data_IF_963376919176
#
_entry.id   IF_963376919176
#
_cell.length_a   1.000
_cell.length_b   1.000
_cell.length_c   1.000
_cell.angle_alpha   90.00
_cell.angle_beta   90.00
_cell.angle_gamma   90.00
#
_symmetry.space_group_name_H-M   'P 1'
#
loop_
_entity.id
_entity.type
_entity.pdbx_description
1 polymer ?
#
# COMPACT_ATOMS: atom_id res chain seq x y z
N UNK A 1 26.35 48.75 -21.68
CA UNK A 1 26.13 46.76 -22.61
C UNK A 1 25.22 45.95 -21.69
N UNK A 2 25.51 46.06 -20.29
CA UNK A 2 24.32 45.03 -19.66
C UNK A 2 22.70 45.19 -19.65
N UNK A 3 22.87 46.74 -19.62
CA UNK A 3 21.23 47.32 -19.04
C UNK A 3 20.48 46.66 -20.67
N UNK A 4 21.14 47.26 -21.89
CA UNK A 4 20.66 47.07 -23.05
C UNK A 4 19.92 45.55 -23.28
N UNK A 5 21.01 44.31 -22.77
CA UNK A 5 20.98 42.72 -23.07
C UNK A 5 19.87 42.47 -22.29
N UNK A 6 19.34 42.80 -21.00
CA UNK A 6 18.04 43.01 -20.00
C UNK A 6 17.20 43.55 -20.82
N UNK A 7 17.15 44.59 -21.22
CA UNK A 7 15.69 44.96 -21.66
C UNK A 7 15.84 44.47 -23.45
N UNK A 8 16.62 44.03 -23.96
CA UNK A 8 16.20 42.96 -25.08
C UNK A 8 15.50 41.68 -24.79
N UNK A 9 16.10 41.07 -23.62
CA UNK A 9 15.52 40.01 -23.02
C UNK A 9 13.88 40.29 -22.34
N UNK A 10 13.81 40.76 -22.28
CA UNK A 10 12.34 42.02 -21.40
C UNK A 10 10.97 41.81 -22.58
N UNK A 11 11.72 42.89 -23.50
CA UNK A 11 10.75 42.92 -25.02
C UNK A 11 11.06 41.50 -25.82
N UNK A 12 11.49 40.35 -25.89
CA UNK A 12 11.34 39.50 -26.37
C UNK A 12 10.04 38.51 -25.59
N UNK A 13 10.45 38.53 -24.24
CA UNK A 13 9.56 37.79 -23.30
C UNK A 13 8.01 38.12 -23.67
N UNK A 14 8.38 39.66 -23.96
CA UNK A 14 6.64 40.57 -24.21
C UNK A 14 6.21 39.98 -25.81
N UNK A 15 7.15 39.89 -26.29
CA UNK A 15 6.89 39.82 -27.85
C UNK A 15 6.39 38.19 -27.77
N UNK A 16 6.63 37.60 -27.17
CA UNK A 16 6.59 36.16 -27.54
C UNK A 16 5.63 35.67 -26.40
N UNK A 17 4.61 36.48 -26.11
CA UNK A 17 3.31 36.34 -24.88
C UNK A 17 2.29 34.94 -25.43
N UNK A 18 2.13 35.22 -26.59
CA UNK A 18 1.78 33.87 -27.35
C UNK A 18 2.11 32.47 -27.37
N UNK A 19 3.05 32.25 -26.77
CA UNK A 19 4.00 30.93 -26.61
C UNK A 19 3.37 30.40 -24.67
N UNK A 20 3.25 31.79 -24.10
CA UNK A 20 2.39 31.43 -22.76
C UNK A 20 0.96 31.16 -23.07
N UNK A 21 0.25 32.00 -23.94
CA UNK A 21 -1.22 31.36 -24.45
C UNK A 21 -1.12 30.33 -24.43
N UNK A 22 -0.33 29.79 -25.75
CA UNK A 22 -0.67 28.15 -26.56
C UNK A 22 -0.03 27.28 -25.20
N UNK A 23 0.90 27.85 -24.31
CA UNK A 23 1.33 26.51 -23.14
C UNK A 23 0.32 26.33 -22.38
N UNK A 24 -0.99 27.45 -21.82
CA UNK A 24 -1.64 27.44 -21.13
C UNK A 24 -3.19 26.98 -21.82
N UNK A 25 -2.86 27.52 -23.02
CA UNK A 25 -3.78 26.54 -23.61
C UNK A 25 -3.84 25.14 -23.61
N UNK A 26 -2.46 24.50 -24.31
CA UNK A 26 -2.16 22.97 -23.80
C UNK A 26 -2.58 22.54 -22.21
N UNK A 27 -2.03 23.33 -21.78
CA UNK A 27 -2.28 22.57 -19.99
C UNK A 27 -3.90 22.42 -19.80
N UNK A 28 -4.55 23.76 -20.25
CA UNK A 28 -6.16 23.51 -19.69
C UNK A 28 -6.51 22.07 -20.59
N UNK A 29 -6.40 21.94 -22.09
CA UNK A 29 -6.81 20.73 -22.75
C UNK A 29 -6.61 19.80 -22.44
N UNK A 30 -5.39 19.59 -21.68
CA UNK A 30 -4.73 18.49 -20.82
C UNK A 30 -5.57 18.34 -19.45
N UNK A 31 -6.00 19.19 -18.80
CA UNK A 31 -6.46 19.42 -17.85
C UNK A 31 -8.06 18.93 -17.93
N UNK A 32 -8.71 19.57 -19.17
CA UNK A 32 -9.98 19.02 -19.42
C UNK A 32 -10.04 17.43 -20.24
N UNK A 33 -9.05 17.18 -20.95
CA UNK A 33 -9.36 15.49 -21.20
C UNK A 33 -8.91 14.99 -19.91
N UNK A 34 -7.86 15.09 -19.25
CA UNK A 34 -7.97 14.69 -17.55
C UNK A 34 -9.12 14.78 -16.56
N UNK A 35 -9.69 15.37 -16.79
CA UNK A 35 -10.89 15.59 -16.03
C UNK A 35 -12.06 14.94 -16.81
N UNK A 36 -11.99 15.12 -18.11
CA UNK A 36 -13.22 14.11 -19.04
C UNK A 36 -12.82 12.65 -18.78
N UNK A 37 -12.33 12.09 -18.40
CA UNK A 37 -11.30 10.47 -18.58
C UNK A 37 -11.40 10.33 -16.61
N UNK A 38 -11.34 10.73 -16.02
CA UNK A 38 -11.81 11.24 -14.65
C UNK A 38 -13.32 10.72 -14.62
N UNK A 39 -13.83 11.60 -15.02
CA UNK A 39 -15.62 11.47 -14.88
C UNK A 39 -15.74 9.99 -15.91
N UNK A 40 -15.64 9.86 -17.25
CA UNK A 40 -15.85 9.08 -17.88
C UNK A 40 -15.28 7.09 -17.18
N UNK A 41 -13.87 7.14 -16.86
CA UNK A 41 -13.70 6.24 -16.23
C UNK A 41 -14.62 6.09 -14.53
N UNK A 42 -15.15 7.20 -13.98
CA UNK A 42 -15.74 7.14 -12.44
C UNK A 42 -17.19 6.51 -12.93
N UNK A 43 -17.66 6.84 -14.02
CA UNK A 43 -19.22 6.78 -14.25
C UNK A 43 -19.04 4.62 -14.90
N UNK A 44 -17.94 4.03 -15.44
CA UNK A 44 -17.74 2.56 -15.58
C UNK A 44 -17.72 2.10 -14.76
N UNK A 45 -16.13 2.67 -13.82
CA UNK A 45 -16.23 1.90 -12.58
C UNK A 45 -17.23 2.26 -11.49
N UNK A 46 -17.98 2.60 -11.25
CA UNK A 46 -19.23 2.73 -10.76
C UNK A 46 -19.96 1.69 -11.08
N UNK A 47 -21.03 1.78 -12.38
CA UNK A 47 -21.52 0.76 -12.75
C UNK A 47 -21.19 -0.53 -13.06
N UNK A 48 -19.61 -1.05 -12.85
CA UNK A 48 -19.21 -2.48 -12.65
C UNK A 48 -18.70 -2.70 -11.28
N UNK A 49 -18.76 -1.44 -10.31
CA UNK A 49 -19.32 -1.76 -8.78
C UNK A 49 -20.82 -2.18 -8.43
N UNK A 50 -21.52 -0.99 -9.27
CA UNK A 50 -22.76 -1.29 -8.72
C UNK A 50 -23.49 -3.07 -9.04
N UNK A 51 -23.38 -3.45 -10.30
CA UNK A 51 -23.73 -4.76 -10.47
C UNK A 51 -23.12 -5.53 -9.79
N UNK A 52 -21.71 -5.90 -9.64
CA UNK A 52 -20.69 -6.55 -8.96
C UNK A 52 -21.77 -6.59 -7.06
N UNK A 53 -21.69 -5.53 -6.91
CA UNK A 53 -22.29 -5.02 -5.43
C UNK A 53 -23.72 -5.48 -5.35
N UNK A 54 -24.35 -5.53 -5.99
CA UNK A 54 -25.84 -6.20 -6.36
C UNK A 54 -26.23 -7.87 -5.97
N UNK A 55 -25.27 -8.32 -6.84
CA UNK A 55 -24.91 -9.61 -6.76
C UNK A 55 -24.20 -10.33 -5.72
N UNK A 56 -23.52 -9.54 -4.93
CA UNK A 56 -23.03 -9.57 -3.34
C UNK A 56 -24.27 -9.35 -2.52
N UNK A 57 -24.95 -8.71 -2.57
CA UNK A 57 -25.24 -8.24 -1.75
C UNK A 57 -26.63 -9.43 -1.40
N UNK A 58 -27.58 -9.58 -2.53
CA UNK A 58 -28.44 -11.15 -2.56
C UNK A 58 -27.49 -12.15 -2.03
N UNK A 59 -26.47 -12.52 -2.04
CA UNK A 59 -25.93 -13.70 -1.61
C UNK A 59 -25.54 -12.65 0.70
N UNK A 60 -25.43 -11.85 0.48
CA UNK A 60 -24.83 -11.64 2.30
C UNK A 60 -26.55 -12.05 2.46
N UNK A 61 -27.55 -10.77 2.13
CA UNK A 61 -28.87 -11.65 2.57
C UNK A 61 -29.29 -12.39 2.85
N UNK A 62 -28.82 -13.56 1.61
CA UNK A 62 -28.98 -15.17 2.39
C UNK A 62 -28.41 -15.40 3.21
N UNK A 63 -27.18 -14.51 3.76
CA UNK A 63 -26.17 -15.52 4.96
C UNK A 63 -26.75 -15.13 5.91
N UNK A 64 -27.58 -13.54 6.36
CA UNK A 64 -28.11 -13.00 7.25
C UNK A 64 -26.84 -12.60 8.37
N UNK A 65 -27.28 -12.40 9.38
CA UNK A 65 -26.13 -11.72 10.18
C UNK A 65 -24.76 -12.54 10.75
N UNK A 66 -24.83 -13.51 9.96
CA UNK A 66 -23.33 -14.55 10.04
C UNK A 66 -22.58 -14.21 8.85
N UNK A 67 -23.10 -13.46 7.87
CA UNK A 67 -22.27 -13.45 6.72
C UNK A 67 -21.09 -12.62 6.88
N UNK A 68 -20.52 -11.68 8.03
CA UNK A 68 -19.26 -11.37 8.06
C UNK A 68 -18.26 -12.18 8.74
N UNK A 69 -19.13 -13.63 9.76
CA UNK A 69 -18.36 -14.14 10.24
C UNK A 69 -17.80 -15.43 9.24
N UNK A 70 -18.77 -15.57 8.20
CA UNK A 70 -18.39 -16.49 6.72
C UNK A 70 -17.38 -16.11 5.72
N UNK A 71 -17.42 -14.76 5.85
CA UNK A 71 -16.73 -14.37 4.88
C UNK A 71 -15.20 -14.05 5.63
N UNK A 72 -15.06 -14.07 7.34
CA UNK A 72 -13.50 -14.36 7.65
C UNK A 72 -13.24 -15.64 7.58
N UNK A 73 -14.11 -16.48 7.76
CA UNK A 73 -13.60 -17.96 7.81
C UNK A 73 -13.13 -18.25 6.30
N UNK A 74 -13.72 -17.37 5.04
CA UNK A 74 -13.63 -17.69 3.76
C UNK A 74 -11.89 -17.14 3.51
N UNK A 75 -11.87 -15.78 3.61
CA UNK A 75 -10.21 -15.45 3.87
C UNK A 75 -9.30 -16.43 4.76
N UNK A 76 -9.67 -16.97 5.97
CA UNK A 76 -8.66 -17.94 6.31
C UNK A 76 -8.52 -19.26 5.77
N UNK A 77 -9.68 -19.17 4.79
CA UNK A 77 -9.36 -20.56 3.88
C UNK A 77 -8.99 -20.04 2.73
N UNK A 78 -8.72 -19.01 2.26
CA UNK A 78 -7.85 -18.77 0.83
C UNK A 78 -6.63 -18.63 1.35
N UNK A 79 -5.95 -18.67 2.65
CA UNK A 79 -4.48 -18.69 2.82
C UNK A 79 -4.25 -19.59 2.51
N UNK A 80 -5.03 -20.68 2.72
CA UNK A 80 -4.42 -22.54 2.13
C UNK A 80 -4.12 -22.31 0.53
N UNK A 81 -5.80 -22.03 -0.04
CA UNK A 81 -5.37 -22.32 -1.91
C UNK A 81 -4.79 -21.43 -2.42
N UNK A 82 -4.22 -20.37 -2.03
CA UNK A 82 -3.48 -19.08 -2.36
C UNK A 82 -4.04 -18.80 -3.89
N UNK A 83 -5.45 -18.33 -3.83
CA UNK A 83 -6.28 -19.07 -5.51
C UNK A 83 -6.02 -17.43 -6.14
N UNK A 84 -6.31 -16.15 -5.15
CA UNK A 84 -6.03 -15.12 -5.76
C UNK A 84 -5.66 -14.16 -5.01
N UNK A 85 -5.18 -12.47 -5.38
CA UNK A 85 -4.62 -11.42 -4.73
C UNK A 85 -6.00 -10.89 -3.86
N UNK A 86 -5.06 -10.26 -2.33
CA UNK A 86 -6.16 -10.42 -1.16
C UNK A 86 -6.91 -9.10 -1.55
N UNK A 87 -6.74 -8.56 -2.41
CA UNK A 87 -7.55 -7.33 -3.29
C UNK A 87 -9.16 -7.49 -2.80
N UNK A 88 -8.84 -8.82 -4.28
CA UNK A 88 -10.57 -9.25 -4.58
C UNK A 88 -11.56 -9.20 -3.47
N UNK A 89 -10.99 -10.18 -2.09
CA UNK A 89 -12.24 -10.58 -0.99
C UNK A 89 -12.29 -8.88 -0.34
N UNK A 90 -10.82 -8.14 -0.34
CA UNK A 90 -11.11 -6.66 0.39
C UNK A 90 -12.33 -5.81 -0.39
N UNK A 91 -12.37 -5.60 -1.29
CA UNK A 91 -12.78 -5.03 -2.24
C UNK A 91 -14.85 -5.69 -2.08
N UNK A 92 -14.81 -7.07 -1.92
CA UNK A 92 -16.05 -7.38 -1.93
C UNK A 92 -16.23 -7.08 -0.38
N UNK A 93 -15.39 -7.33 0.57
CA UNK A 93 -15.88 -6.66 2.21
C UNK A 93 -16.60 -5.56 2.15
N UNK A 94 -15.71 -4.45 1.33
CA UNK A 94 -16.37 -3.12 1.92
C UNK A 94 -17.55 -3.20 0.62
N UNK A 95 -17.96 -3.63 -0.51
CA UNK A 95 -18.87 -3.58 -1.05
C UNK A 95 -20.26 -4.20 -0.12
N UNK A 96 -20.21 -5.07 0.64
CA UNK A 96 -20.82 -5.79 1.36
C UNK A 96 -20.99 -5.18 2.80
N UNK A 97 -20.27 -4.64 3.38
CA UNK A 97 -20.26 -4.20 4.68
C UNK A 97 -20.14 -2.67 4.75
N UNK A 98 -19.14 -1.94 3.53
CA UNK A 98 -19.28 -0.80 3.10
C UNK A 98 -17.72 -0.53 4.13
N UNK A 99 -17.43 1.01 3.62
CA UNK A 99 -15.80 0.93 4.14
C UNK A 99 -15.24 0.96 5.35
N UNK A 100 -15.70 1.11 6.29
CA UNK A 100 -15.41 1.04 8.04
C UNK A 100 -15.87 -0.41 8.66
N UNK A 101 -16.86 -0.70 8.23
CA UNK A 101 -17.51 -2.40 8.17
C UNK A 101 -16.94 -3.82 7.67
N UNK A 102 -16.05 -3.29 6.17
CA UNK A 102 -15.98 -3.77 5.74
C UNK A 102 -14.14 -3.96 6.05
N UNK A 103 -13.40 -2.86 6.55
CA UNK A 103 -12.26 -2.53 7.58
C UNK A 103 -12.22 -3.70 8.51
N UNK A 104 -13.19 -4.17 9.46
CA UNK A 104 -12.84 -4.62 10.72
C UNK A 104 -13.06 -5.93 10.07
N UNK A 105 -13.83 -6.44 9.19
CA UNK A 105 -14.14 -7.88 8.61
C UNK A 105 -12.78 -8.44 7.88
N UNK A 106 -12.25 -6.93 7.02
CA UNK A 106 -11.13 -7.90 6.33
C UNK A 106 -9.57 -7.79 7.43
N UNK A 107 -9.85 -6.77 8.25
CA UNK A 107 -8.67 -6.95 8.98
C UNK A 107 -8.86 -7.98 10.62
N UNK A 108 -10.11 -8.65 10.81
CA UNK A 108 -10.25 -9.39 11.10
C UNK A 108 -9.69 -10.96 10.66
N UNK A 109 -9.94 -11.23 9.56
CA UNK A 109 -10.05 -12.42 8.38
C UNK A 109 -8.59 -12.08 8.28
N UNK A 110 -8.13 -11.37 7.84
CA UNK A 110 -6.27 -11.20 7.04
C UNK A 110 -5.73 -11.24 8.52
N UNK A 111 -5.68 -11.08 9.87
CA UNK A 111 -4.69 -11.66 11.10
C UNK A 111 -5.16 -12.99 10.88
N UNK A 112 -6.38 -14.06 11.08
CA UNK A 112 -6.28 -15.11 10.99
C UNK A 112 -5.64 -16.10 9.48
N UNK A 113 -5.99 -15.49 7.99
CA UNK A 113 -4.95 -15.45 7.23
C UNK A 113 -3.81 -15.42 7.43
N UNK A 114 -3.07 -14.61 8.49
CA UNK A 114 -1.39 -14.21 8.27
C UNK A 114 -0.84 -15.63 9.07
N UNK A 115 -1.66 -15.49 9.77
CA UNK A 115 -1.46 -16.53 11.23
C UNK A 115 -1.54 -17.83 11.08
N UNK A 116 -2.36 -18.19 9.75
CA UNK A 116 -2.40 -19.47 9.23
C UNK A 116 -1.17 -19.46 8.42
N UNK A 117 -0.96 -18.56 6.98
CA UNK A 117 0.23 -18.48 6.17
C UNK A 117 1.89 -18.72 7.02
N UNK A 118 1.71 -17.93 8.05
CA UNK A 118 3.01 -18.01 8.73
C UNK A 118 3.19 -19.05 9.56
N UNK A 119 2.48 -19.48 10.19
CA UNK A 119 2.88 -20.91 11.16
C UNK A 119 2.84 -22.06 9.21
N UNK A 120 2.19 -22.45 8.29
CA UNK A 120 2.50 -23.17 7.46
C UNK A 120 4.08 -23.15 7.08
N UNK A 121 4.36 -21.64 6.87
CA UNK A 121 5.74 -21.33 6.42
C UNK A 121 6.72 -21.43 7.51
N UNK A 122 6.59 -21.58 9.15
CA UNK A 122 7.02 -21.59 9.89
C UNK A 122 7.45 -22.97 9.87
N UNK A 123 6.69 -23.95 10.09
CA UNK A 123 6.43 -25.78 9.98
C UNK A 123 6.93 -26.28 8.96
N UNK A 124 6.13 -25.84 7.67
CA UNK A 124 6.82 -26.67 6.54
C UNK A 124 7.98 -25.76 5.70
N UNK A 125 8.88 -24.70 6.22
CA UNK A 125 9.77 -23.91 5.38
C UNK A 125 11.49 -24.48 6.01
N UNK A 126 10.90 -24.90 7.18
CA UNK A 126 12.66 -24.92 7.62
C UNK A 126 13.34 -26.03 6.66
N UNK A 127 12.67 -27.53 6.32
CA UNK A 127 13.16 -28.21 5.94
C UNK A 127 13.18 -27.98 4.43
N UNK A 128 12.42 -27.24 3.86
CA UNK A 128 12.07 -27.03 2.43
C UNK A 128 13.75 -25.98 1.96
N UNK A 129 13.70 -24.90 2.90
CA UNK A 129 15.05 -24.40 2.55
C UNK A 129 16.56 -24.98 2.86
N UNK A 130 16.77 -25.98 3.89
CA UNK A 130 17.34 -26.31 4.26
C UNK A 130 17.95 -27.38 2.78
N UNK A 131 17.28 -27.87 1.83
CA UNK A 131 17.42 -28.23 1.13
C UNK A 131 18.06 -27.63 -0.55
N UNK A 132 18.19 -26.15 0.37
CA UNK A 132 18.56 -24.89 -0.84
C UNK A 132 19.48 -23.64 0.11
N UNK A 133 19.70 -24.70 1.42
CA UNK A 133 20.89 -24.15 2.14
C UNK A 133 22.28 -24.16 1.67
N UNK A 134 22.60 -25.29 0.57
CA UNK A 134 23.99 -24.89 -0.14
C UNK A 134 24.05 -23.77 -0.39
N UNK A 135 23.14 -23.04 -1.14
CA UNK A 135 23.24 -21.47 -1.87
C UNK A 135 23.59 -20.39 -0.61
N UNK A 136 24.56 -20.09 -1.20
CA UNK A 136 25.02 -19.23 -0.24
C UNK A 136 24.54 -17.38 0.48
N UNK A 137 24.02 -17.20 -0.90
CA UNK A 137 22.81 -16.41 -1.36
C UNK A 137 21.12 -16.30 -0.64
N UNK A 138 20.86 -17.63 -0.25
CA UNK A 138 19.93 -18.53 0.20
C UNK A 138 19.65 -18.47 1.88
N UNK A 139 21.23 -19.07 2.41
CA UNK A 139 21.28 -18.45 3.60
C UNK A 139 21.41 -17.08 4.37
N UNK A 140 21.85 -16.15 3.32
CA UNK A 140 22.34 -15.04 3.77
C UNK A 140 20.68 -14.36 3.64
N UNK A 141 19.86 -14.20 2.91
CA UNK A 141 18.55 -13.70 2.84
C UNK A 141 17.56 -14.25 3.98
N UNK A 142 17.42 -15.90 4.29
CA UNK A 142 16.76 -16.36 5.68
C UNK A 142 17.42 -16.00 6.42
N UNK A 143 18.60 -15.81 6.65
CA UNK A 143 19.20 -14.57 8.11
C UNK A 143 18.86 -13.08 8.20
N UNK A 144 18.77 -12.29 6.66
CA UNK A 144 18.30 -11.28 6.90
C UNK A 144 17.17 -11.33 6.94
N UNK A 145 16.41 -11.75 6.68
CA UNK A 145 14.72 -12.10 6.91
C UNK A 145 14.27 -12.11 8.00
N UNK A 146 14.79 -13.13 8.95
CA UNK A 146 14.53 -13.36 9.71
C UNK A 146 14.85 -12.79 11.19
N UNK A 147 16.14 -11.76 10.57
CA UNK A 147 16.41 -10.51 11.55
C UNK A 147 15.76 -9.40 11.72
N UNK A 148 15.07 -9.01 10.33
CA UNK A 148 14.32 -7.75 10.51
C UNK A 148 13.33 -7.08 11.44
N UNK A 149 14.03 -5.29 11.83
CA UNK A 149 13.36 -5.12 12.56
C UNK A 149 11.81 -5.06 12.18
N UNK A 150 11.09 -4.28 13.43
CA UNK A 150 10.02 -4.44 13.10
C UNK A 150 9.55 -3.32 11.99
N UNK A 151 9.96 -2.55 11.84
CA UNK A 151 9.61 -1.14 11.07
C UNK A 151 10.22 -1.44 9.44
N UNK A 152 10.92 -2.51 9.49
CA UNK A 152 11.19 -2.97 7.79
C UNK A 152 10.12 -3.98 7.65
N UNK A 153 10.01 -4.79 8.66
CA UNK A 153 8.78 -5.69 8.56
C UNK A 153 7.55 -4.77 8.32
N UNK A 154 6.77 -3.80 8.57
CA UNK A 154 5.92 -2.80 8.27
C UNK A 154 5.71 -2.29 6.83
N UNK A 155 7.23 -1.70 6.81
CA UNK A 155 7.62 -1.20 5.17
C UNK A 155 7.15 -2.42 4.31
N UNK A 156 8.00 -3.62 4.73
CA UNK A 156 7.59 -4.64 3.70
C UNK A 156 6.23 -4.96 3.04
N UNK A 157 5.06 -4.44 4.34
CA UNK A 157 3.73 -4.71 3.81
C UNK A 157 3.26 -3.22 3.21
N UNK A 158 3.84 -2.46 2.82
CA UNK A 158 3.44 -1.22 2.03
C UNK A 158 4.07 -1.03 0.70
N UNK A 159 5.11 -1.57 0.53
CA UNK A 159 5.83 -1.73 -0.87
C UNK A 159 6.10 -3.21 -1.38
N UNK A 160 5.51 -4.10 -0.82
CA UNK A 160 5.43 -5.59 -1.39
C UNK A 160 4.31 -5.63 -2.58
N UNK A 161 4.97 -6.19 -3.77
CA UNK A 161 4.08 -6.68 -4.91
C UNK A 161 3.95 -8.04 -4.63
N UNK A 162 4.53 -8.51 -3.42
CA UNK A 162 4.48 -10.04 -3.27
C UNK A 162 3.15 -10.51 -2.52
N UNK A 163 2.40 -10.94 -3.47
CA UNK A 163 1.10 -11.34 -2.17
C UNK A 163 0.96 -12.10 -1.06
N UNK A 164 -0.41 -11.68 0.04
CA UNK A 164 -0.18 -11.30 1.77
C UNK A 164 0.50 -12.83 1.70
N UNK A 165 -0.03 -13.73 1.23
CA UNK A 165 -0.26 -15.44 1.85
C UNK A 165 1.17 -15.56 1.86
N UNK A 166 2.09 -15.41 0.45
CA UNK A 166 3.27 -15.87 0.08
C UNK A 166 4.33 -15.36 1.13
N UNK A 167 3.99 -13.59 1.32
CA UNK A 167 5.11 -12.98 2.15
C UNK A 167 4.84 -13.51 3.56
N UNK A 168 3.86 -13.89 4.25
CA UNK A 168 3.53 -14.30 5.61
C UNK A 168 4.17 -15.50 5.96
N UNK A 169 4.20 -16.50 4.49
CA UNK A 169 4.77 -17.37 4.87
C UNK A 169 6.20 -17.82 4.89
N UNK A 170 6.69 -17.29 3.36
CA UNK A 170 8.31 -16.62 3.76
C UNK A 170 8.47 -15.98 5.03
N UNK A 171 7.80 -14.94 5.61
CA UNK A 171 7.94 -14.69 6.77
C UNK A 171 8.28 -15.36 8.25
N UNK A 172 7.25 -16.94 7.94
CA UNK A 172 7.34 -18.39 8.59
C UNK A 172 8.57 -19.34 8.43
N UNK A 173 8.91 -19.19 7.03
CA UNK A 173 9.97 -19.69 6.88
C UNK A 173 11.25 -19.41 7.20
N UNK A 174 11.38 -18.10 7.57
CA UNK A 174 12.69 -17.48 7.57
C UNK A 174 12.39 -17.17 9.33
N UNK A 175 11.96 -17.75 9.84
CA UNK A 175 11.85 -18.20 11.77
C UNK A 175 11.48 -16.62 12.39
N UNK A 176 11.09 -15.25 11.52
CA UNK A 176 10.32 -13.98 12.38
C UNK A 176 10.12 -14.47 13.52
N UNK A 177 10.51 -13.80 14.80
CA UNK A 177 9.91 -13.77 15.99
C UNK A 177 8.10 -13.81 16.00
N UNK A 178 7.45 -14.59 16.35
CA UNK A 178 5.81 -14.80 16.26
C UNK A 178 5.27 -13.59 17.09
N UNK A 179 5.71 -13.13 18.40
CA UNK A 179 4.99 -11.92 18.58
C UNK A 179 5.31 -10.18 17.79
N UNK A 180 6.93 -10.64 17.38
CA UNK A 180 6.71 -9.47 16.22
C UNK A 180 6.53 -9.49 14.68
N UNK A 181 6.10 -10.76 14.19
CA UNK A 181 4.95 -10.78 13.33
C UNK A 181 3.79 -10.51 13.31
N UNK A 182 2.86 -10.99 14.52
CA UNK A 182 1.93 -10.70 14.83
C UNK A 182 1.30 -9.22 14.90
N UNK A 183 2.31 -8.54 15.54
CA UNK A 183 1.71 -6.82 15.43
C UNK A 183 1.69 -6.09 14.49
N UNK A 184 3.09 -6.85 14.04
CA UNK A 184 3.70 -5.54 12.59
C UNK A 184 2.55 -6.05 11.37
N UNK A 185 2.42 -7.13 11.52
CA UNK A 185 1.18 -7.47 10.77
C UNK A 185 -0.48 -6.80 10.77
N UNK A 186 -0.28 -6.59 12.08
CA UNK A 186 -1.59 -6.18 12.90
C UNK A 186 -1.65 -4.50 12.40
N UNK A 187 -0.50 -4.12 12.66
CA UNK A 187 -0.65 -2.70 12.28
C UNK A 187 -0.60 -2.16 11.02
N UNK A 188 0.32 -2.98 9.95
CA UNK A 188 0.58 -2.81 8.78
C UNK A 188 -0.88 -2.66 8.04
N UNK A 189 -1.37 -4.47 8.10
CA UNK A 189 -2.63 -4.42 7.55
C UNK A 189 -3.80 -2.89 8.06
N UNK A 190 -3.88 -3.14 9.12
CA UNK A 190 -4.96 -1.98 9.19
C UNK A 190 -4.83 -0.88 8.89
N UNK A 191 -3.47 -0.12 8.52
CA UNK A 191 -2.54 0.71 7.88
C UNK A 191 -3.65 0.74 5.94
N UNK A 192 -3.12 -0.48 5.97
CA UNK A 192 -3.47 -0.50 4.20
C UNK A 192 -4.81 -0.77 3.93
N UNK A 193 -5.78 -1.68 4.91
CA UNK A 193 -6.76 -1.91 5.07
C UNK A 193 -7.73 -0.09 5.02
N UNK A 194 -7.27 0.34 5.71
CA UNK A 194 -8.20 1.68 6.18
C UNK A 194 -7.71 2.54 4.99
N UNK A 195 -6.35 2.50 4.15
CA UNK A 195 -6.31 3.35 3.25
C UNK A 195 -7.09 2.45 2.19
N UNK A 196 -7.28 1.65 1.89
CA UNK A 196 -7.85 1.15 0.46
C UNK A 196 -9.79 1.40 0.86
N UNK A 197 -9.86 0.90 2.01
CA UNK A 197 -11.63 1.57 2.12
C UNK A 197 -11.89 3.44 2.14
N UNK A 198 -10.45 3.85 2.54
CA UNK A 198 -10.11 5.53 1.67
C UNK A 198 -10.64 5.72 0.06
N UNK A 199 -9.92 4.90 -0.57
CA UNK A 199 -9.66 4.49 -2.08
C UNK A 199 -10.85 4.37 -2.51
N UNK A 200 -11.92 3.19 -1.71
CA UNK A 200 -12.97 2.67 -2.18
C UNK A 200 -13.79 3.66 -2.04
N UNK A 201 -14.31 4.60 -1.05
CA UNK A 201 -14.83 5.19 -0.73
C UNK A 201 -15.04 6.57 -1.89
N UNK A 202 -13.69 7.07 -2.30
CA UNK A 202 -13.29 8.68 -2.88
C UNK A 202 -13.48 7.43 -4.61
N UNK A 203 -13.68 6.51 -4.74
CA UNK A 203 -13.54 5.99 -6.03
C UNK A 203 -15.22 6.04 -6.41
N UNK A 204 -16.19 5.70 -5.37
CA UNK A 204 -17.27 5.66 -5.52
C UNK A 204 -18.07 7.01 -5.37
N UNK A 205 -17.47 8.16 -4.92
CA UNK A 205 -17.83 9.18 -4.62
C UNK A 205 -17.20 10.62 -5.31
N UNK A 206 -16.43 10.12 -6.07
CA UNK A 206 -15.18 10.70 -7.14
C UNK A 206 -14.52 11.97 -6.38
N UNK A 207 -14.07 12.14 -5.33
CA UNK A 207 -13.33 12.93 -4.35
C UNK A 207 -12.27 12.87 -4.26
N UNK A 208 -11.77 13.28 -5.39
CA UNK A 208 -10.16 12.97 -6.01
C UNK A 208 -9.34 14.23 -5.11
N UNK A 209 -10.08 15.17 -4.36
CA UNK A 209 -8.94 15.98 -3.65
C UNK A 209 -9.03 15.15 -2.27
N UNK A 210 -9.36 14.19 -1.80
CA UNK A 210 -9.16 13.40 -0.49
C UNK A 210 -8.03 12.40 -0.94
N UNK A 211 -8.04 11.88 -1.50
CA UNK A 211 -6.86 10.83 -2.26
C UNK A 211 -5.73 11.64 -2.54
N UNK A 212 -5.41 12.65 -3.38
CA UNK A 212 -4.79 14.04 -3.39
C UNK A 212 -4.01 14.24 -1.76
N UNK A 213 -4.95 14.64 -1.07
CA UNK A 213 -4.31 15.38 0.25
C UNK A 213 -4.11 13.76 1.15
N UNK A 214 -4.34 12.21 0.59
CA UNK A 214 -3.76 11.20 1.52
C UNK A 214 -2.60 10.83 1.12
N UNK A 215 -2.30 11.14 -0.28
CA UNK A 215 -1.20 11.31 -0.80
C UNK A 215 0.05 12.17 -0.73
N UNK A 216 -0.25 12.90 -0.42
CA UNK A 216 0.37 14.09 0.09
C UNK A 216 0.77 14.18 1.65
N UNK A 217 -0.06 13.31 2.08
CA UNK A 217 0.43 12.90 3.75
C UNK A 217 1.06 12.14 3.18
N UNK A 218 1.41 10.92 3.38
CA UNK A 218 1.85 9.64 2.75
C UNK A 218 3.46 9.70 2.26
N UNK A 219 3.39 10.97 1.44
CA UNK A 219 4.86 11.64 1.00
C UNK A 219 5.07 12.90 1.74
N UNK A 220 4.15 13.26 2.32
CA UNK A 220 5.08 14.36 3.87
C UNK A 220 6.03 13.20 4.68
N UNK A 221 4.73 12.01 5.52
CA UNK A 221 5.25 11.41 6.63
C UNK A 221 6.94 10.98 6.29
N UNK A 222 6.35 10.05 4.99
CA UNK A 222 7.67 9.21 4.00
C UNK A 222 9.03 10.57 3.94
N UNK A 223 8.69 11.78 3.49
CA UNK A 223 9.94 12.72 3.36
C UNK A 223 10.11 13.10 5.16
N UNK A 224 9.52 13.31 6.05
CA UNK A 224 9.90 13.60 7.35
C UNK A 224 11.11 12.34 7.95
N UNK A 225 10.48 11.13 7.75
CA UNK A 225 10.74 9.74 8.12
C UNK A 225 12.21 10.29 7.68
N UNK A 226 12.35 10.28 5.95
CA UNK A 226 13.85 10.77 5.77
C UNK A 226 14.31 11.57 6.30
N UNK A 227 13.91 12.74 6.14
CA UNK A 227 14.77 13.64 6.98
C UNK A 227 15.26 13.47 8.30
N UNK A 228 14.48 13.25 9.40
CA UNK A 228 15.06 12.16 10.81
C UNK A 228 16.05 11.28 11.02
N UNK A 229 15.68 10.58 9.74
CA UNK A 229 16.84 9.36 9.58
C UNK A 229 18.27 9.81 9.02
N UNK A 230 17.85 10.97 8.43
CA UNK A 230 19.10 11.31 7.85
C UNK A 230 19.97 12.26 8.90
N UNK A 231 19.28 12.94 9.88
CA UNK A 231 19.90 13.76 11.08
C UNK A 231 20.61 12.97 12.10
N UNK A 232 19.90 11.80 12.00
CA UNK A 232 20.51 10.43 13.36
C UNK A 232 22.10 10.19 12.76
N UNK A 233 22.45 9.94 11.70
CA UNK A 233 23.01 9.01 11.22
C UNK A 233 24.29 9.77 10.97
N UNK A 234 24.38 11.51 10.79
CA UNK A 234 25.33 12.81 10.51
C UNK A 234 25.44 12.42 12.22
N UNK A 235 24.93 12.58 13.07
CA UNK A 235 25.34 13.18 14.53
C UNK A 235 26.25 11.91 15.21
N UNK A 236 25.69 10.86 14.46
CA UNK A 236 27.52 9.31 15.06
C UNK A 236 28.80 9.62 14.21
N UNK A 237 28.57 10.55 13.13
CA UNK A 237 29.86 10.31 12.14
C UNK A 237 30.60 11.64 12.49
N UNK A 238 29.89 12.62 13.51
CA UNK A 238 30.43 14.37 13.34
C UNK A 238 30.67 13.87 15.32
N UNK A 239 30.10 13.29 15.91
CA UNK A 239 30.76 12.56 17.31
C UNK A 239 32.20 12.90 17.64
N UNK A 240 32.94 14.01 17.94
CA UNK A 240 34.29 13.52 18.38
C UNK A 240 34.71 12.30 19.00
N UNK A 241 35.27 11.49 18.10
CA UNK A 241 36.01 10.21 18.46
C UNK A 241 36.98 10.89 20.14
N UNK A 242 36.09 10.51 20.80
CA UNK A 242 36.87 10.87 22.12
C UNK A 242 38.60 10.39 22.31
N UNK A 243 39.03 11.97 22.57
CA UNK A 243 40.08 11.97 21.99
C UNK A 243 40.34 11.33 23.35
N UNK A 244 41.59 10.16 23.23
CA UNK A 244 42.33 9.76 24.25
C UNK A 244 42.76 9.84 25.83
N UNK A 245 41.95 9.41 26.27
CA UNK A 245 42.52 8.74 27.82
C UNK A 245 42.24 7.39 28.20
#
# INVERSE_FOLDING_TARGET
MKSELVKRGFRWIQAHRWIWAVVAAIALVGAIWWAWDVVASTVGIRQAFHVVSLALRNFAGALGPWGPFLLIIALAVHSILIVFPMEIPTLVAFALYGPFGGVAVVWTGSMLTAAISFMLGRLLGPPVLQRWTSNARVRALVRVVGQLNPFALILLRWVSFIPFDVLNMAFGACQVPVVRFAWTTAIGELVTSFVMALLYRTALHAHWGELVGLVAVLFAVGWGIYWWSGKTHLKRLTAPDDMEA
#
